data_IF_178949057797
#
_entry.id   IF_178949057797
#
_cell.length_a   1.000
_cell.length_b   1.000
_cell.length_c   1.000
_cell.angle_alpha   90.00
_cell.angle_beta   90.00
_cell.angle_gamma   90.00
#
_symmetry.space_group_name_H-M   'P 1'
#
loop_
_entity.id
_entity.type
_entity.pdbx_description
1 polymer ?
#
# COMPACT_ATOMS: atom_id res chain seq x y z
N UNK A 1 -11.81 15.38 -8.88
CA UNK A 1 -11.35 15.29 -7.15
C UNK A 1 -10.49 15.16 -6.94
N UNK A 2 -8.83 16.02 -6.15
CA UNK A 2 -7.78 15.39 -5.90
C UNK A 2 -8.01 13.95 -5.60
N UNK A 3 -7.51 12.99 -5.74
CA UNK A 3 -7.15 11.94 -5.32
C UNK A 3 -6.40 11.90 -3.55
N UNK A 4 -6.88 11.58 -2.74
CA UNK A 4 -6.31 11.61 -2.07
C UNK A 4 -5.03 10.65 -1.56
N UNK A 5 -3.76 11.50 -1.32
CA UNK A 5 -2.22 10.72 -1.03
C UNK A 5 -1.57 10.38 0.18
N UNK A 6 -2.51 9.28 0.67
CA UNK A 6 -2.02 9.22 2.00
C UNK A 6 -0.65 8.13 1.40
N UNK A 7 0.08 7.87 1.74
CA UNK A 7 1.65 6.73 1.27
C UNK A 7 1.72 5.71 2.50
N UNK A 8 2.14 4.57 2.37
CA UNK A 8 2.23 3.27 3.26
C UNK A 8 3.21 3.04 2.65
N UNK A 9 4.11 2.06 3.62
CA UNK A 9 4.80 0.89 3.48
C UNK A 9 4.45 -0.51 4.33
N UNK A 10 4.73 -1.50 3.97
CA UNK A 10 4.54 -2.48 5.13
C UNK A 10 5.45 -3.05 4.45
N UNK A 11 6.75 -3.32 5.43
CA UNK A 11 7.71 -4.94 5.61
C UNK A 11 7.30 -6.07 6.00
N UNK A 12 7.33 -7.06 5.07
CA UNK A 12 7.11 -8.45 5.66
C UNK A 12 8.41 -8.68 6.12
N UNK A 13 9.63 -8.43 5.36
CA UNK A 13 10.99 -8.42 6.02
C UNK A 13 11.43 -8.40 7.12
N UNK A 14 11.16 -6.75 7.35
CA UNK A 14 11.47 -6.25 8.58
C UNK A 14 10.11 -5.67 9.89
N UNK A 15 9.30 -6.37 9.05
CA UNK A 15 8.22 -6.21 10.79
C UNK A 15 7.67 -4.65 11.22
N UNK A 16 7.18 -4.43 10.12
CA UNK A 16 7.15 -2.45 10.33
C UNK A 16 5.98 -2.21 9.28
N UNK A 17 4.92 -1.59 9.64
CA UNK A 17 4.19 -0.65 9.14
C UNK A 17 4.24 0.84 8.82
N UNK A 18 4.66 1.73 8.20
CA UNK A 18 4.93 2.85 8.17
C UNK A 18 3.74 3.30 7.60
N UNK A 19 2.81 4.36 8.19
CA UNK A 19 2.19 5.23 7.98
C UNK A 19 2.04 6.64 7.44
N UNK A 20 2.18 7.34 6.60
CA UNK A 20 2.52 9.01 6.13
C UNK A 20 1.51 9.99 7.08
N UNK A 21 1.79 10.24 8.05
CA UNK A 21 0.84 11.38 8.05
C UNK A 21 1.15 12.89 7.34
N UNK A 22 0.26 13.82 7.02
CA UNK A 22 -0.04 14.88 6.85
C UNK A 22 1.02 15.87 7.50
N UNK A 23 2.37 16.48 5.43
CA UNK A 23 2.73 17.49 6.58
C UNK A 23 4.95 17.04 7.71
N UNK A 24 4.65 16.08 7.82
CA UNK A 24 5.96 15.59 8.37
C UNK A 24 6.78 15.01 7.02
N UNK A 25 7.32 15.79 6.47
CA UNK A 25 8.17 15.05 5.53
C UNK A 25 8.33 13.80 5.28
N UNK A 26 6.98 13.03 5.56
CA UNK A 26 7.05 11.46 5.60
C UNK A 26 7.56 10.87 4.19
N UNK A 27 7.49 11.55 2.98
CA UNK A 27 7.26 11.04 1.77
C UNK A 27 9.39 11.16 1.97
N UNK A 28 10.43 11.92 2.43
CA UNK A 28 11.59 11.33 2.75
C UNK A 28 12.08 9.72 3.54
N UNK A 29 10.98 9.90 4.00
CA UNK A 29 11.16 8.42 5.02
C UNK A 29 10.90 7.72 4.21
N UNK A 30 9.57 7.57 3.52
CA UNK A 30 9.15 6.40 2.40
C UNK A 30 10.18 5.95 1.36
N UNK A 31 10.79 6.88 0.86
CA UNK A 31 12.02 7.06 0.24
C UNK A 31 13.02 6.11 0.58
N UNK A 32 13.29 6.42 1.83
CA UNK A 32 14.56 5.87 2.77
C UNK A 32 14.08 4.34 3.16
N UNK A 33 12.94 4.13 3.71
CA UNK A 33 12.46 3.02 3.71
C UNK A 33 11.98 1.73 2.92
N UNK A 34 12.15 2.64 1.43
CA UNK A 34 11.97 1.59 0.09
C UNK A 34 13.19 0.63 -0.30
N UNK A 35 13.99 1.36 0.45
CA UNK A 35 15.27 0.25 -0.14
C UNK A 35 15.55 -1.01 0.35
N UNK A 36 14.70 -0.70 1.57
CA UNK A 36 14.70 -2.08 2.33
C UNK A 36 13.68 -3.11 2.24
N UNK A 37 12.91 -2.69 1.39
CA UNK A 37 11.77 -3.24 0.97
C UNK A 37 12.42 -4.93 0.21
N UNK A 38 11.71 -5.93 0.37
CA UNK A 38 11.51 -6.58 -0.25
C UNK A 38 10.55 -6.96 -1.72
N UNK A 39 10.41 -8.32 -2.14
CA UNK A 39 9.66 -8.43 -3.53
C UNK A 39 7.78 -8.78 -3.13
N UNK A 40 7.66 -8.87 -1.52
CA UNK A 40 6.26 -9.50 -1.36
C UNK A 40 6.18 -7.68 -0.12
N UNK A 41 6.93 -7.16 -0.33
CA UNK A 41 6.52 -6.34 0.31
C UNK A 41 5.32 -4.77 -0.01
N UNK A 42 3.98 -4.37 0.65
CA UNK A 42 3.35 -3.39 0.27
C UNK A 42 4.13 -1.65 0.13
N UNK A 43 3.78 -1.52 -1.19
CA UNK A 43 4.70 -0.10 -1.07
C UNK A 43 3.52 0.75 -2.03
N UNK A 44 2.96 1.72 -1.45
CA UNK A 44 1.58 2.35 -2.10
C UNK A 44 2.30 3.35 -3.14
N UNK A 45 2.06 3.83 -4.21
CA UNK A 45 2.46 4.98 -5.35
C UNK A 45 2.43 6.56 -4.19
N UNK A 46 3.44 7.17 -4.50
CA UNK A 46 3.74 8.61 -3.82
C UNK A 46 3.39 9.42 -5.16
N UNK A 47 4.24 11.05 -4.90
CA UNK A 47 3.83 11.86 -6.07
C UNK A 47 4.79 11.71 -7.49
N UNK A 48 4.62 11.61 -8.65
CA UNK A 48 5.41 11.25 -9.82
C UNK A 48 6.93 11.58 -9.63
N UNK A 49 7.03 12.57 -8.99
CA UNK A 49 8.14 13.88 -8.45
C UNK A 49 9.14 12.73 -7.58
N UNK A 50 8.67 12.85 -6.81
CA UNK A 50 8.89 11.72 -5.56
C UNK A 50 9.37 10.30 -5.99
N UNK A 51 8.50 9.82 -7.06
CA UNK A 51 8.90 8.37 -7.53
C UNK A 51 9.91 8.65 -8.29
N UNK A 52 10.42 9.38 -9.15
CA UNK A 52 11.16 10.07 -10.35
C UNK A 52 12.93 9.89 -9.28
N UNK A 53 12.67 10.18 -7.81
CA UNK A 53 13.75 10.33 -7.18
C UNK A 53 14.08 8.97 -6.38
N UNK A 54 13.07 8.00 -5.96
CA UNK A 54 12.72 6.88 -5.82
C UNK A 54 13.65 5.88 -6.86
N UNK A 55 13.45 6.13 -8.07
CA UNK A 55 13.96 5.50 -8.99
C UNK A 55 15.54 5.88 -9.36
N UNK A 56 15.45 6.89 -9.22
CA UNK A 56 16.98 7.72 -9.65
C UNK A 56 18.00 6.49 -8.59
N UNK A 57 17.58 6.70 -7.27
CA UNK A 57 18.37 6.31 -6.72
C UNK A 57 18.08 4.76 -6.22
N UNK A 58 17.80 3.78 -7.39
CA UNK A 58 17.76 2.37 -7.21
C UNK A 58 16.80 1.78 -6.47
N UNK A 59 15.56 2.19 -5.95
CA UNK A 59 14.98 1.70 -4.78
C UNK A 59 13.96 1.00 -5.18
N UNK A 60 12.69 0.14 -4.47
CA UNK A 60 11.65 0.31 -5.16
C UNK A 60 10.47 0.93 -5.51
N UNK A 61 9.80 0.61 -6.40
CA UNK A 61 8.34 0.87 -6.60
C UNK A 61 7.69 0.34 -6.17
N UNK A 62 6.25 1.19 -6.54
CA UNK A 62 5.02 0.40 -6.18
C UNK A 62 5.14 -0.63 -6.20
N UNK A 63 4.36 -1.51 -5.23
CA UNK A 63 4.06 -3.13 -5.39
C UNK A 63 3.26 -3.42 -4.24
N UNK A 64 2.46 -4.20 -4.85
CA UNK A 64 1.78 -5.58 -4.10
C UNK A 64 0.37 -4.47 -3.29
N UNK A 65 0.54 -3.66 -3.37
CA UNK A 65 -0.86 -2.45 -3.00
C UNK A 65 -2.15 -2.66 -3.75
N UNK A 66 -2.10 -3.27 -4.73
CA UNK A 66 -3.63 -3.31 -5.25
C UNK A 66 -4.15 -4.83 -4.52
N UNK A 67 -4.99 -5.10 -3.50
CA UNK A 67 -5.80 -6.03 -2.88
C UNK A 67 -6.78 -7.26 -3.83
N UNK A 68 -7.09 -7.82 -4.14
CA UNK A 68 -8.02 -8.32 -4.70
C UNK A 68 -9.05 -8.97 -3.22
N UNK A 69 -10.16 -8.34 -3.45
CA UNK A 69 -11.09 -8.69 -2.44
C UNK A 69 -11.83 -9.96 -2.23
N UNK A 70 -11.88 -11.10 -1.71
CA UNK A 70 -12.41 -12.52 -2.06
C UNK A 70 -13.90 -12.18 -1.42
N UNK A 71 -15.16 -11.64 -3.03
CA UNK A 71 -16.44 -11.49 -2.72
C UNK A 71 -17.14 -13.05 -2.37
N UNK A 72 -17.50 -13.15 -1.58
CA UNK A 72 -18.31 -14.46 -1.00
C UNK A 72 -19.85 -13.95 -1.50
N UNK A 73 -20.59 -15.06 -1.66
CA UNK A 73 -22.31 -15.28 -2.20
C UNK A 73 -22.11 -15.33 -3.64
N UNK A 74 -23.79 -14.88 -4.00
CA UNK A 74 -23.90 -14.39 -5.06
C UNK A 74 -23.61 -13.57 -6.03
N UNK A 75 -23.66 -12.01 -5.25
CA UNK A 75 -23.88 -11.09 -5.87
C UNK A 75 -21.93 -11.27 -5.99
N UNK A 76 -20.92 -11.86 -5.59
CA UNK A 76 -19.42 -11.95 -5.83
C UNK A 76 -19.24 -12.34 -7.25
N UNK A 77 -19.78 -13.68 -6.87
CA UNK A 77 -19.62 -14.23 -8.59
C UNK A 77 -20.22 -13.32 -9.61
N UNK A 78 -21.18 -12.68 -9.93
CA UNK A 78 -21.80 -10.94 -10.75
C UNK A 78 -20.31 -10.29 -10.81
N UNK A 79 -19.75 -9.66 -9.52
CA UNK A 79 -18.69 -8.65 -9.36
C UNK A 79 -17.50 -9.75 -10.35
N UNK A 80 -17.01 -10.87 -10.02
CA UNK A 80 -16.17 -11.31 -10.57
C UNK A 80 -15.85 -11.54 -12.02
N UNK A 81 -17.11 -12.00 -12.84
CA UNK A 81 -17.48 -12.28 -14.02
C UNK A 81 -17.12 -10.44 -14.65
N UNK A 82 -17.70 -9.01 -13.73
CA UNK A 82 -17.31 -8.23 -14.67
C UNK A 82 -15.78 -7.02 -13.63
N UNK A 83 -14.98 -8.23 -13.36
CA UNK A 83 -13.83 -7.34 -12.88
C UNK A 83 -13.74 -6.56 -11.85
N UNK A 84 -15.22 -6.62 -11.07
CA UNK A 84 -15.18 -5.34 -10.21
C UNK A 84 -14.18 -5.74 -8.84
N UNK A 85 -13.62 -6.73 -8.84
CA UNK A 85 -12.93 -7.14 -7.59
C UNK A 85 -11.76 -6.39 -6.79
N UNK A 86 -11.16 -5.91 -7.74
CA UNK A 86 -9.67 -5.35 -6.97
C UNK A 86 -9.83 -3.81 -6.10
N UNK A 87 -9.56 -4.52 -5.13
CA UNK A 87 -9.76 -3.30 -4.28
C UNK A 87 -8.53 -2.98 -3.54
N UNK A 88 -8.15 -1.20 -4.06
CA UNK A 88 -6.72 -1.21 -4.13
C UNK A 88 -6.63 -0.08 -2.45
N UNK A 89 -5.49 -0.47 -2.10
CA UNK A 89 -5.37 0.04 -0.99
C UNK A 89 -5.16 1.57 -0.95
N UNK A 90 -6.23 2.08 -0.67
CA UNK A 90 -6.64 4.04 -0.60
C UNK A 90 -6.86 3.97 0.84
N UNK A 91 -6.09 5.25 1.30
CA UNK A 91 -6.23 6.61 2.18
C UNK A 91 -6.58 6.71 3.52
N UNK A 92 -6.04 7.12 4.35
CA UNK A 92 -6.87 7.72 5.12
C UNK A 92 -7.22 6.58 6.10
N UNK A 93 -6.79 4.98 5.72
CA UNK A 93 -7.42 3.82 6.81
C UNK A 93 -6.85 3.77 7.86
N UNK A 94 -7.89 4.02 8.50
CA UNK A 94 -7.64 3.68 10.01
C UNK A 94 -6.28 2.58 10.41
N UNK A 95 -5.42 2.74 11.05
CA UNK A 95 -4.44 1.29 11.40
C UNK A 95 -5.40 -0.27 11.81
N UNK A 96 -6.39 0.09 12.47
CA UNK A 96 -7.55 -1.09 12.65
C UNK A 96 -8.14 -1.28 11.18
N UNK A 97 -7.98 -0.90 10.36
CA UNK A 97 -8.85 -1.06 8.82
C UNK A 97 -7.83 -1.59 7.89
N UNK A 98 -6.31 -1.19 8.03
CA UNK A 98 -5.20 -1.55 7.43
C UNK A 98 -5.17 -2.82 7.49
N UNK A 99 -4.95 -3.21 9.24
CA UNK A 99 -4.79 -4.60 9.65
C UNK A 99 -5.93 -5.29 9.11
N UNK A 100 -7.48 -4.88 9.08
CA UNK A 100 -8.43 -5.52 8.98
C UNK A 100 -8.45 -6.41 7.59
N UNK A 101 -7.76 -5.41 6.23
CA UNK A 101 -7.53 -6.11 5.00
C UNK A 101 -6.11 -6.25 4.68
N UNK A 102 -5.03 -6.23 5.23
CA UNK A 102 -3.64 -7.30 5.06
C UNK A 102 -3.80 -8.46 5.37
N UNK A 103 -4.08 -8.26 6.85
CA UNK A 103 -5.05 -10.08 7.21
C UNK A 103 -3.91 -9.26 9.29
N UNK A 104 -4.01 -10.13 10.26
CA UNK A 104 -3.38 -9.93 11.34
C UNK A 104 -1.85 -10.15 10.77
N UNK A 105 -1.21 -11.57 10.48
CA UNK A 105 -0.43 -12.40 10.00
C UNK A 105 0.35 -11.13 9.69
N UNK A 106 -0.16 -10.50 8.56
CA UNK A 106 0.74 -9.27 7.88
C UNK A 106 1.16 -7.63 8.51
N UNK A 107 0.31 -7.55 9.46
CA UNK A 107 0.52 -6.35 10.17
C UNK A 107 0.55 -6.34 11.54
N UNK A 108 0.24 -7.90 12.19
CA UNK A 108 0.73 -8.09 14.00
C UNK A 108 2.34 -8.96 13.12
N UNK A 109 2.65 -8.80 12.63
CA UNK A 109 4.02 -9.28 12.25
C UNK A 109 5.41 -8.19 12.87
#
# INVERSE_FOLDING_TARGET
MPKPRTQMIVSHQHRFVFIKTRKTAGTSIEIALAEHCGPADIITPIDEVDEQIRRELGHRGPQNFELRQPVSGLGGLISHLFGRNVVRHYNHTLASLIRARIGPQSYDS
#
